data_IF_337096452537
#
_entry.id   IF_337096452537
#
_cell.length_a   1.000
_cell.length_b   1.000
_cell.length_c   1.000
_cell.angle_alpha   90.00
_cell.angle_beta   90.00
_cell.angle_gamma   90.00
#
_symmetry.space_group_name_H-M   'P 1'
#
loop_
_entity.id
_entity.type
_entity.pdbx_description
1 polymer ?
#
# COMPACT_ATOMS: atom_id res chain seq x y z
N UNK A 1 -16.84 5.23 -6.93
CA UNK A 1 -17.93 3.57 -6.82
C UNK A 1 -17.82 2.95 -5.45
N UNK A 2 -19.08 1.64 -5.36
CA UNK A 2 -18.91 1.29 -4.15
C UNK A 2 -19.31 -0.37 -4.13
N UNK A 3 -18.42 -1.15 -3.66
CA UNK A 3 -18.72 -2.64 -3.48
C UNK A 3 -18.99 -3.10 -1.82
N UNK A 4 -20.55 -3.52 -2.01
CA UNK A 4 -20.79 -3.98 -0.49
C UNK A 4 -20.04 -5.75 -0.91
N UNK A 5 -19.11 -6.15 0.06
CA UNK A 5 -18.37 -7.24 -0.29
C UNK A 5 -17.54 -7.06 1.91
N UNK A 6 -17.48 -8.52 2.09
CA UNK A 6 -16.74 -8.56 3.43
C UNK A 6 -17.14 -8.25 4.26
N UNK A 7 -18.59 -7.64 4.59
CA UNK A 7 -19.37 -6.85 5.60
C UNK A 7 -18.66 -5.52 5.40
N UNK A 8 -18.10 -5.33 4.87
CA UNK A 8 -17.92 -3.25 4.33
C UNK A 8 -18.22 -2.50 3.04
N UNK A 9 -18.41 -1.20 3.33
CA UNK A 9 -18.32 -0.73 2.09
C UNK A 9 -17.38 -0.26 0.98
N UNK A 10 -16.60 -1.23 0.21
CA UNK A 10 -15.29 -0.69 -0.31
C UNK A 10 -15.49 0.60 -1.35
N UNK A 11 -14.70 1.02 -1.42
CA UNK A 11 -14.72 2.57 -2.32
C UNK A 11 -13.33 2.28 -3.24
N UNK A 12 -13.78 2.33 -4.62
CA UNK A 12 -12.76 1.72 -5.53
C UNK A 12 -13.46 2.85 -7.02
N UNK A 13 -12.65 3.23 -7.61
CA UNK A 13 -12.51 3.90 -9.14
C UNK A 13 -11.66 2.81 -10.16
N UNK A 14 -12.73 2.56 -10.98
CA UNK A 14 -12.45 2.22 -12.43
C UNK A 14 -12.52 2.73 -13.66
N UNK A 15 -11.11 3.51 -14.49
CA UNK A 15 -11.17 4.14 -15.44
C UNK A 15 -10.45 3.69 -16.47
N UNK A 16 -10.80 3.72 -18.01
CA UNK A 16 -9.51 3.92 -18.92
C UNK A 16 -10.57 1.79 -19.12
N UNK A 17 -9.43 1.42 -20.32
CA UNK A 17 -9.87 0.49 -21.18
C UNK A 17 -8.18 -0.47 -21.54
N UNK A 18 -8.47 -1.64 -21.50
CA UNK A 18 -7.62 -2.78 -21.50
C UNK A 18 -6.92 -3.68 -20.85
N UNK A 19 -5.98 -4.12 -20.46
CA UNK A 19 -5.30 -5.07 -19.28
C UNK A 19 -5.30 -3.87 -18.23
N UNK A 20 -5.99 -5.11 -17.05
CA UNK A 20 -6.73 -4.22 -15.85
C UNK A 20 -4.74 -3.83 -14.96
N UNK A 21 -4.36 -2.86 -14.42
CA UNK A 21 -3.64 -2.09 -13.16
C UNK A 21 -4.56 -1.89 -11.60
N UNK A 22 -4.01 -2.63 -11.13
CA UNK A 22 -4.62 -2.01 -9.76
C UNK A 22 -3.60 -1.44 -8.70
N UNK A 23 -3.78 -0.14 -8.16
CA UNK A 23 -2.71 0.48 -7.62
C UNK A 23 -3.62 0.66 -5.69
N UNK A 24 -2.68 -0.05 -5.23
CA UNK A 24 -2.72 0.19 -3.77
C UNK A 24 -2.21 0.73 -2.90
N UNK A 25 -3.30 1.92 -2.26
CA UNK A 25 -1.89 3.20 -1.27
C UNK A 25 -1.48 2.43 -0.04
N UNK A 26 -0.50 3.51 0.75
CA UNK A 26 0.18 3.38 1.97
C UNK A 26 -1.15 3.58 2.82
N UNK A 27 -0.40 3.29 3.79
CA UNK A 27 -0.93 3.63 5.51
C UNK A 27 -1.15 5.10 5.81
N UNK A 28 -2.65 5.45 6.13
CA UNK A 28 -3.23 6.74 5.85
C UNK A 28 -3.39 7.28 4.40
N UNK A 29 -2.97 6.73 3.56
CA UNK A 29 -3.35 7.31 2.01
C UNK A 29 -4.54 6.84 2.11
N UNK A 30 -5.37 6.78 0.19
CA UNK A 30 -6.32 6.75 -0.40
C UNK A 30 -6.41 6.85 -1.63
N UNK A 31 -7.29 5.94 -2.63
CA UNK A 31 -7.27 5.71 -3.50
C UNK A 31 -6.48 7.13 -4.38
N UNK A 32 -6.98 8.19 -4.17
CA UNK A 32 -6.77 9.47 -5.20
C UNK A 32 -5.00 9.89 -4.98
N UNK A 33 -4.54 9.23 -3.91
CA UNK A 33 -3.13 9.45 -3.83
C UNK A 33 -2.43 9.01 -5.24
N UNK A 34 -3.29 8.23 -6.20
CA UNK A 34 -3.01 7.62 -7.68
C UNK A 34 -3.15 8.56 -8.70
N UNK A 35 -3.48 9.65 -8.48
CA UNK A 35 -4.35 10.68 -9.76
C UNK A 35 -3.43 10.96 -10.74
N UNK A 36 -2.41 10.48 -10.31
CA UNK A 36 -0.69 11.48 -11.80
C UNK A 36 -0.90 10.13 -12.26
N UNK A 37 -0.93 8.83 -12.13
CA UNK A 37 -0.55 7.52 -12.42
C UNK A 37 -1.82 7.12 -12.98
N UNK A 38 -2.91 7.32 -13.06
CA UNK A 38 -4.51 7.19 -12.94
C UNK A 38 -4.72 7.97 -14.77
N UNK A 39 -4.35 9.07 -14.73
CA UNK A 39 -4.30 9.92 -15.43
C UNK A 39 -3.18 9.14 -16.96
N UNK A 40 -2.46 9.21 -16.70
CA UNK A 40 -1.46 8.38 -17.50
C UNK A 40 -1.82 7.16 -17.86
N UNK A 41 -2.18 6.19 -17.14
CA UNK A 41 -2.20 4.81 -17.37
C UNK A 41 -3.73 4.51 -18.03
N UNK A 42 -4.78 5.72 -18.17
CA UNK A 42 -5.97 5.14 -18.60
C UNK A 42 -6.75 5.44 -19.77
N UNK A 43 -5.39 5.95 -20.92
CA UNK A 43 -5.16 6.07 -22.14
C UNK A 43 -5.28 4.96 -22.24
N UNK A 44 -4.30 3.60 -21.96
CA UNK A 44 -4.36 2.65 -22.54
C UNK A 44 -4.55 1.14 -21.95
N UNK A 45 -4.41 1.26 -20.65
CA UNK A 45 -5.04 0.43 -19.56
C UNK A 45 -6.26 0.67 -18.67
N UNK A 46 -6.74 -0.50 -18.30
CA UNK A 46 -8.31 -0.29 -17.09
C UNK A 46 -7.25 0.00 -15.69
N UNK A 47 -7.72 0.98 -15.13
CA UNK A 47 -7.04 1.47 -14.14
C UNK A 47 -8.13 1.16 -12.76
N UNK A 48 -7.43 0.67 -11.96
CA UNK A 48 -8.61 0.41 -10.56
C UNK A 48 -7.52 1.05 -9.55
N UNK A 49 -8.55 1.68 -8.80
CA UNK A 49 -7.66 2.33 -7.51
C UNK A 49 -8.73 1.73 -6.44
N UNK A 50 -8.26 1.91 -4.89
CA UNK A 50 -8.88 1.02 -4.26
C UNK A 50 -8.98 2.20 -2.68
N UNK A 51 -9.63 2.71 -1.78
CA UNK A 51 -9.52 2.92 -0.55
C UNK A 51 -9.71 1.44 0.30
N UNK A 52 -8.42 1.26 0.72
CA UNK A 52 -8.17 -0.02 1.30
C UNK A 52 -9.24 -0.14 2.94
N UNK A 53 -9.93 -1.23 3.39
CA UNK A 53 -10.72 -0.71 4.30
C UNK A 53 -10.07 -0.23 5.70
N UNK A 54 -11.42 0.42 6.16
CA UNK A 54 -10.54 1.91 7.27
C UNK A 54 -10.17 2.69 6.79
N UNK A 55 -9.81 3.26 5.74
CA UNK A 55 -9.27 4.16 4.76
C UNK A 55 -10.73 5.00 4.11
N UNK A 56 -10.45 6.26 4.60
CA UNK A 56 -11.19 7.20 3.60
C UNK A 56 -12.38 6.71 3.78
N UNK A 57 -13.13 6.73 2.49
CA UNK A 57 -14.39 6.47 2.02
C UNK A 57 -14.73 5.34 2.35
N UNK A 58 -13.35 3.80 2.63
CA UNK A 58 -14.20 2.59 2.89
C UNK A 58 -14.53 2.37 3.94
N UNK A 59 -15.46 1.55 4.66
CA UNK A 59 -15.61 1.26 5.76
C UNK A 59 -15.35 0.02 6.66
N UNK A 60 -14.99 -0.19 8.30
CA UNK A 60 -15.16 -1.58 8.70
C UNK A 60 -16.39 -1.66 9.34
N UNK A 61 -17.36 -2.35 9.24
CA UNK A 61 -18.20 -1.85 9.70
C UNK A 61 -18.82 -3.46 10.57
N UNK A 62 -17.77 -4.20 10.51
CA UNK A 62 -17.85 -5.06 11.84
C UNK A 62 -16.42 -4.64 12.50
N UNK A 63 -15.86 -3.29 12.78
CA UNK A 63 -14.88 -3.53 13.75
C UNK A 63 -14.18 -4.86 13.50
N UNK A 64 -13.16 -5.74 12.87
CA UNK A 64 -12.41 -6.40 12.46
C UNK A 64 -11.58 -5.58 13.16
N UNK A 65 -10.00 -6.49 13.71
CA UNK A 65 -8.66 -6.37 13.54
C UNK A 65 -8.10 -6.44 12.04
N UNK A 66 -7.17 -5.20 11.66
CA UNK A 66 -7.04 -4.89 10.20
C UNK A 66 -5.47 -5.97 10.42
N UNK A 67 -5.57 -6.73 8.91
CA UNK A 67 -4.52 -7.23 8.62
C UNK A 67 -4.25 -7.35 7.58
N UNK A 68 -2.62 -7.46 6.73
CA UNK A 68 -3.20 -7.40 5.08
C UNK A 68 -3.61 -8.91 4.74
N UNK A 69 -3.53 -9.95 5.76
CA UNK A 69 -4.98 -10.94 4.67
C UNK A 69 -6.28 -10.18 4.51
N UNK A 70 -6.58 -9.44 5.66
CA UNK A 70 -7.72 -8.92 5.45
C UNK A 70 -7.95 -7.60 4.00
N UNK A 71 -6.90 -7.05 4.16
CA UNK A 71 -6.64 -6.13 2.86
C UNK A 71 -6.93 -6.91 1.83
N UNK A 72 -5.74 -7.98 1.25
CA UNK A 72 -5.94 -8.94 0.32
C UNK A 72 -7.01 -9.30 -0.06
N UNK A 73 -7.86 -10.04 0.96
CA UNK A 73 -8.86 -10.73 0.42
C UNK A 73 -10.12 -8.97 -0.05
N UNK A 74 -10.40 -8.55 -0.07
CA UNK A 74 -11.27 -6.68 0.11
C UNK A 74 -10.42 -6.83 -1.42
N UNK A 75 -9.47 -6.35 -1.98
CA UNK A 75 -9.06 -6.46 -3.22
C UNK A 75 -9.35 -7.93 -3.90
N UNK A 76 -8.90 -8.51 -3.52
CA UNK A 76 -9.68 -10.10 -4.56
C UNK A 76 -11.20 -10.01 -4.73
N UNK A 77 -12.04 -9.51 -3.64
CA UNK A 77 -13.46 -9.98 -3.73
C UNK A 77 -13.68 -8.45 -4.99
N UNK A 78 -12.90 -7.16 -4.98
CA UNK A 78 -13.18 -6.45 -6.12
C UNK A 78 -12.55 -6.81 -7.29
N UNK A 79 -11.94 -7.45 -7.82
CA UNK A 79 -10.99 -8.08 -9.09
C UNK A 79 -12.62 -9.10 -9.16
N UNK A 80 -12.60 -10.09 -7.87
CA UNK A 80 -13.70 -10.88 -9.06
C UNK A 80 -14.97 -10.49 -9.12
N UNK A 81 -15.54 -9.22 -8.50
CA UNK A 81 -16.67 -8.49 -9.11
C UNK A 81 -16.48 -7.70 -10.14
N UNK A 82 -15.42 -7.29 -10.75
CA UNK A 82 -15.07 -6.70 -11.76
C UNK A 82 -14.74 -7.73 -13.03
N UNK A 83 -14.77 -9.09 -12.50
CA UNK A 83 -14.31 -10.30 -13.56
C UNK A 83 -12.86 -9.81 -14.17
N UNK A 84 -12.05 -9.49 -13.44
CA UNK A 84 -10.49 -9.39 -13.52
C UNK A 84 -10.07 -10.93 -13.00
N UNK A 85 -9.80 -11.97 -13.95
CA UNK A 85 -8.57 -13.07 -13.57
C UNK A 85 -7.84 -12.74 -13.06
N UNK A 86 -6.48 -11.81 -14.16
CA UNK A 86 -5.68 -11.86 -13.68
C UNK A 86 -5.17 -9.88 -13.98
N UNK A 87 -4.49 -9.33 -13.27
CA UNK A 87 -4.17 -7.79 -13.10
C UNK A 87 -2.05 -8.04 -13.02
N UNK A 88 -1.69 -6.66 -13.55
CA UNK A 88 -0.61 -5.85 -12.73
C UNK A 88 -1.05 -5.32 -11.47
N UNK A 89 -0.39 -5.37 -10.10
CA UNK A 89 -0.45 -5.01 -8.96
C UNK A 89 0.51 -3.90 -8.16
N UNK A 90 0.44 -2.84 -8.45
CA UNK A 90 1.18 -1.75 -7.97
C UNK A 90 0.93 -0.92 -6.55
N UNK A 91 2.18 -0.96 -5.28
CA UNK A 91 1.88 -1.42 -4.18
C UNK A 91 2.78 0.11 -3.58
N UNK A 92 1.83 1.14 -2.79
CA UNK A 92 2.85 2.20 -2.12
C UNK A 92 2.75 1.56 -0.38
N UNK A 93 4.23 1.53 0.09
CA UNK A 93 4.22 1.29 1.36
C UNK A 93 3.92 0.48 1.93
N UNK A 94 2.53 -0.04 3.09
CA UNK A 94 2.05 -0.24 2.95
C UNK A 94 1.28 -1.47 2.17
N UNK A 95 0.53 -0.93 1.29
CA UNK A 95 -0.40 -0.92 0.26
C UNK A 95 0.89 -2.18 -1.19
N UNK A 96 2.47 -1.96 -0.43
CA UNK A 96 3.26 -2.52 -1.22
C UNK A 96 3.28 -4.53 -0.47
N UNK A 97 2.92 -4.23 0.92
CA UNK A 97 2.69 -5.61 1.77
C UNK A 97 1.58 -6.20 1.34
N UNK A 98 0.57 -5.79 0.96
CA UNK A 98 -0.94 -5.78 0.50
C UNK A 98 -0.26 -6.93 -0.57
N UNK A 99 0.30 -6.23 -1.69
CA UNK A 99 0.16 -6.68 -2.93
C UNK A 99 1.65 -8.13 -2.86
N UNK A 100 2.41 -7.88 -1.65
CA UNK A 100 3.03 -9.28 -1.05
C UNK A 100 1.55 -10.72 -0.93
N UNK A 101 0.78 -9.62 0.03
CA UNK A 101 0.13 -10.86 0.57
C UNK A 101 -0.80 -11.70 -0.29
N UNK A 102 -1.21 -10.66 -1.92
CA UNK A 102 -1.88 -11.16 -2.76
C UNK A 102 -1.25 -12.23 -3.57
N UNK A 103 -0.20 -12.00 -3.88
CA UNK A 103 1.46 -12.50 -4.40
C UNK A 103 1.42 -13.82 -3.67
N UNK A 104 1.46 -13.74 -2.41
CA UNK A 104 2.12 -15.19 -1.73
C UNK A 104 0.69 -16.52 -1.74
N UNK A 105 -0.72 -16.04 -1.98
CA UNK A 105 -2.19 -16.48 -1.07
C UNK A 105 -2.83 -16.32 -2.24
N UNK A 106 -3.01 -15.76 -3.31
CA UNK A 106 -3.43 -15.46 -4.68
C UNK A 106 -2.83 -15.30 -6.25
N UNK A 107 -1.37 -16.15 -5.96
CA UNK A 107 -0.13 -15.86 -7.27
C UNK A 107 -1.21 -15.78 -8.70
N UNK A 108 -2.01 -16.34 -8.95
CA UNK A 108 -2.73 -16.55 -10.24
C UNK A 108 -3.45 -15.69 -10.47
N UNK A 109 -3.71 -14.55 -9.88
CA UNK A 109 -4.25 -12.97 -9.86
C UNK A 109 -3.08 -12.18 -10.17
N UNK A 110 -1.86 -12.21 -10.00
CA UNK A 110 -0.83 -11.58 -10.25
C UNK A 110 -0.07 -11.85 -11.68
N UNK A 111 -0.54 -11.01 -12.72
CA UNK A 111 0.55 -10.88 -13.79
C UNK A 111 2.21 -10.44 -13.62
N UNK A 112 2.19 -9.08 -13.19
CA UNK A 112 3.66 -8.73 -12.47
C UNK A 112 3.17 -7.62 -11.36
N UNK A 113 3.97 -7.57 -10.59
CA UNK A 113 3.90 -7.06 -9.31
C UNK A 113 4.80 -4.99 -8.88
N UNK A 114 4.34 -4.35 -8.55
CA UNK A 114 5.18 -3.03 -8.89
C UNK A 114 5.52 -2.82 -7.11
N UNK A 115 6.47 -2.60 -6.53
CA UNK A 115 6.67 -2.54 -5.00
C UNK A 115 7.35 -1.10 -4.81
N UNK A 116 6.79 0.00 -4.35
CA UNK A 116 6.94 1.37 -4.61
C UNK A 116 7.62 1.60 -2.99
N UNK A 117 8.20 2.52 -2.59
CA UNK A 117 8.65 2.86 -0.82
C UNK A 117 8.29 1.20 -0.01
N UNK A 118 8.66 0.30 0.07
CA UNK A 118 8.00 -1.02 0.58
C UNK A 118 9.15 -1.58 1.20
N UNK A 119 8.94 -2.51 1.96
CA UNK A 119 9.61 -3.64 2.70
C UNK A 119 8.97 -5.03 2.47
N UNK A 120 10.01 -6.11 2.70
CA UNK A 120 9.15 -7.60 2.67
C UNK A 120 8.77 -7.71 4.03
N UNK A 121 9.67 -7.57 4.88
CA UNK A 121 9.01 -7.14 6.64
C UNK A 121 9.84 -6.06 7.47
N UNK A 122 9.86 -6.08 8.56
CA UNK A 122 11.04 -5.20 8.86
C UNK A 122 11.22 -6.15 10.42
N UNK A 123 12.61 -5.37 10.06
CA UNK A 123 13.67 -5.99 11.34
C UNK A 123 13.62 -5.71 12.64
N UNK A 124 14.50 -6.56 13.23
CA UNK A 124 14.53 -6.07 14.78
C UNK A 124 15.36 -5.65 14.76
N UNK A 125 15.69 -4.40 15.77
CA UNK A 125 14.80 -4.19 17.03
C UNK A 125 13.50 -2.96 16.14
N UNK A 126 13.51 -2.96 14.73
CA UNK A 126 12.74 -1.82 14.33
C UNK A 126 11.11 -2.18 14.66
N UNK A 127 10.74 -3.63 14.19
CA UNK A 127 9.85 -4.19 14.27
C UNK A 127 9.06 -4.38 15.49
N UNK A 128 10.07 -4.62 16.75
CA UNK A 128 8.98 -4.51 17.72
C UNK A 128 9.44 -3.02 18.84
N UNK A 129 10.19 -2.15 18.87
CA UNK A 129 11.09 -0.54 19.46
C UNK A 129 10.09 0.05 18.29
N UNK A 130 10.57 0.02 17.09
CA UNK A 130 9.69 1.34 16.35
C UNK A 130 8.47 1.32 16.10
N UNK A 131 7.94 0.03 16.48
CA UNK A 131 6.33 0.18 16.57
C UNK A 131 5.84 0.60 17.89
N UNK A 132 6.50 0.38 18.90
CA UNK A 132 6.23 0.59 20.45
C UNK A 132 6.05 2.25 20.30
N UNK A 133 7.61 3.05 19.73
CA UNK A 133 7.64 4.09 19.36
C UNK A 133 6.83 5.38 18.82
N UNK A 134 5.95 3.99 17.79
CA UNK A 134 4.92 4.64 16.77
C UNK A 134 3.71 4.59 17.47
N UNK A 135 3.67 3.89 17.84
CA UNK A 135 1.95 3.44 19.00
C UNK A 135 2.07 4.46 20.09
N UNK A 136 3.18 4.72 20.46
CA UNK A 136 3.52 5.63 21.88
C UNK A 136 2.84 7.07 21.31
N UNK A 137 3.69 7.28 20.30
CA UNK A 137 3.63 9.03 19.90
C UNK A 137 1.79 9.17 19.53
N UNK A 138 1.37 7.99 18.64
CA UNK A 138 -0.02 7.78 18.28
C UNK A 138 -0.97 8.41 19.85
N UNK A 139 -0.94 7.82 20.77
CA UNK A 139 -1.48 7.97 22.34
C UNK A 139 -1.91 9.55 22.21
N UNK A 140 -1.23 10.66 21.66
CA UNK A 140 -1.69 12.00 21.48
C UNK A 140 -1.65 12.82 20.08
N UNK A 141 -0.59 12.28 19.42
CA UNK A 141 -0.99 12.73 18.30
C UNK A 141 -2.15 12.83 17.16
N UNK A 142 -2.30 14.12 16.80
CA UNK A 142 -3.43 14.05 15.36
C UNK A 142 -3.09 13.33 14.07
N UNK A 143 -4.04 13.56 13.01
CA UNK A 143 -3.59 12.79 11.74
C UNK A 143 -2.81 14.39 11.58
N UNK A 144 -2.96 15.27 11.34
CA UNK A 144 -2.21 16.18 10.98
C UNK A 144 -0.92 16.18 11.82
N UNK A 145 -0.56 15.85 12.83
CA UNK A 145 1.01 15.53 13.60
C UNK A 145 1.88 14.04 12.32
N UNK A 146 0.86 13.47 12.36
CA UNK A 146 1.01 11.64 11.66
C UNK A 146 1.65 12.19 10.07
N UNK A 147 1.11 13.52 8.95
CA UNK A 147 1.06 13.51 8.35
C UNK A 147 2.53 14.43 7.91
N UNK A 148 2.41 15.06 9.04
CA UNK A 148 3.57 16.18 8.91
C UNK A 148 4.93 15.18 9.13
N UNK A 149 5.10 14.40 10.22
CA UNK A 149 5.85 13.46 10.61
C UNK A 149 6.15 12.68 9.07
N UNK A 150 5.26 11.97 8.31
CA UNK A 150 5.35 11.21 7.11
C UNK A 150 6.35 12.11 6.36
N UNK A 151 6.43 13.66 5.61
CA UNK A 151 6.36 14.38 4.60
C UNK A 151 7.95 14.56 5.18
N UNK A 152 8.21 15.01 6.60
CA UNK A 152 9.07 14.88 7.36
C UNK A 152 10.20 13.95 6.77
N UNK A 153 10.12 12.42 6.86
CA UNK A 153 10.71 11.23 6.83
C UNK A 153 10.65 10.84 5.10
N UNK A 154 9.63 10.86 4.42
CA UNK A 154 9.55 10.32 3.17
C UNK A 154 9.96 11.33 1.86
N UNK A 155 9.92 13.12 2.37
CA UNK A 155 9.77 13.82 1.33
C UNK A 155 11.46 14.32 1.05
N UNK A 156 12.12 14.30 -0.77
CA UNK A 156 12.98 14.02 -0.47
C UNK A 156 13.62 15.98 -0.77
N UNK A 157 14.85 16.93 -0.81
CA UNK A 157 15.42 17.76 -0.25
C UNK A 157 14.28 18.74 -1.66
N UNK A 158 14.28 18.03 -2.51
CA UNK A 158 13.73 19.41 -4.13
C UNK A 158 12.02 19.25 -4.08
N UNK A 159 11.01 18.50 -2.98
CA UNK A 159 10.16 18.57 -2.92
C UNK A 159 9.06 19.65 -2.05
N UNK A 160 8.74 20.37 -3.55
CA UNK A 160 7.82 21.12 -3.25
C UNK A 160 6.98 21.72 -2.51
N UNK A 161 6.49 23.22 -1.47
CA UNK A 161 5.57 23.14 -0.82
C UNK A 161 4.21 22.83 -0.96
N UNK A 162 4.05 22.59 -2.40
CA UNK A 162 2.52 22.35 -3.20
C UNK A 162 2.49 20.65 -3.01
N UNK A 163 4.01 19.84 -3.26
CA UNK A 163 3.48 18.69 -3.06
C UNK A 163 3.54 18.22 -1.88
N UNK A 164 4.06 18.93 -0.42
CA UNK A 164 4.32 18.78 0.30
C UNK A 164 2.83 18.65 1.21
N UNK A 165 1.78 19.82 0.71
CA UNK A 165 0.55 19.79 0.96
C UNK A 165 -0.36 18.85 0.63
N UNK A 166 -0.20 18.54 -0.54
CA UNK A 166 -1.04 17.15 -1.34
C UNK A 166 -0.66 15.92 -0.50
N UNK A 167 1.12 15.50 -0.39
CA UNK A 167 0.88 14.40 0.71
C UNK A 167 0.02 14.62 2.30
N UNK A 168 0.18 15.32 2.76
CA UNK A 168 -0.41 15.62 4.13
C UNK A 168 -1.81 15.52 4.25
N UNK A 169 -2.47 16.29 2.97
CA UNK A 169 -4.13 16.27 2.44
C UNK A 169 -4.31 14.68 2.29
N UNK A 170 -3.80 13.66 1.50
CA UNK A 170 -3.63 12.61 2.06
C UNK A 170 -4.49 11.59 3.10
N UNK A 171 -3.81 11.88 4.41
CA UNK A 171 -4.43 11.66 5.80
C UNK A 171 -5.21 11.98 6.89
N UNK A 172 -5.48 13.33 6.33
CA UNK A 172 -6.37 14.28 7.36
C UNK A 172 -7.68 13.17 7.22
N UNK A 173 -8.41 12.46 6.20
CA UNK A 173 -9.65 11.94 6.41
C UNK A 173 -10.00 10.58 7.06
N UNK A 174 -8.69 10.64 7.53
CA UNK A 174 -8.46 9.16 8.44
C UNK A 174 -8.61 9.22 9.89
N UNK A 175 -9.62 7.92 10.37
CA UNK A 175 -9.88 7.96 11.71
C UNK A 175 -8.15 7.51 12.02
N UNK A 176 -7.58 7.97 13.56
CA UNK A 176 -6.71 7.48 14.44
C UNK A 176 -6.42 6.56 15.29
N UNK A 177 -8.47 6.24 15.51
CA UNK A 177 -7.79 4.78 15.69
C UNK A 177 -7.69 3.44 14.47
N UNK A 178 -8.26 3.65 13.49
CA UNK A 178 -8.15 2.26 12.22
C UNK A 178 -6.78 2.96 11.94
N UNK A 179 -6.19 4.23 11.55
CA UNK A 179 -4.94 4.29 11.09
C UNK A 179 -3.82 3.34 12.23
N UNK A 180 -4.15 3.76 13.80
CA UNK A 180 -3.38 2.93 14.84
C UNK A 180 -2.93 1.58 14.62
N UNK A 181 -4.34 0.84 13.74
CA UNK A 181 -5.14 -0.70 13.82
C UNK A 181 -3.74 -1.03 12.31
N UNK A 182 -4.02 -0.30 11.55
CA UNK A 182 -3.51 -0.69 10.53
C UNK A 182 -2.16 -0.50 10.42
N UNK A 183 -1.54 0.89 11.23
CA UNK A 183 0.05 0.83 11.81
C UNK A 183 0.71 -0.76 12.36
N UNK A 184 -0.16 -1.42 13.48
CA UNK A 184 0.11 -2.56 13.96
C UNK A 184 0.09 -3.97 13.01
N UNK A 185 -0.60 -3.76 11.72
CA UNK A 185 -0.94 -4.58 11.09
C UNK A 185 0.33 -4.62 10.24
N UNK A 186 0.55 -3.41 9.53
CA UNK A 186 2.16 -3.40 8.68
C UNK A 186 3.39 -3.49 9.32
N UNK A 187 3.47 -3.19 10.78
CA UNK A 187 4.85 -3.41 11.84
C UNK A 187 5.01 -5.60 11.47
N UNK A 188 3.89 -5.86 11.81
CA UNK A 188 3.54 -7.48 11.92
C UNK A 188 3.58 -8.42 10.57
N UNK A 189 3.58 -7.58 9.35
CA UNK A 189 3.74 -8.40 8.20
C UNK A 189 5.21 -8.97 7.66
N UNK A 190 5.53 -10.03 7.30
CA UNK A 190 6.21 -10.46 6.60
C UNK A 190 6.15 -11.45 5.85
N UNK A 191 6.95 -11.50 4.69
CA UNK A 191 6.81 -12.52 3.62
C UNK A 191 7.76 -13.01 3.40
N UNK A 192 9.38 -13.35 3.80
CA UNK A 192 10.26 -13.99 3.95
C UNK A 192 10.14 -15.16 3.09
N UNK A 193 9.16 -16.04 4.28
CA UNK A 193 8.68 -17.55 3.58
C UNK A 193 8.14 -18.03 1.88
N UNK A 194 7.88 -16.52 1.33
CA UNK A 194 7.44 -16.81 0.36
C UNK A 194 8.08 -16.00 -1.05
N UNK A 195 8.56 -15.16 -0.62
CA UNK A 195 9.44 -14.44 -1.90
C UNK A 195 10.16 -15.04 -3.00
N UNK A 196 10.81 -16.33 -2.48
CA UNK A 196 11.24 -17.36 -3.46
C UNK A 196 10.39 -18.01 -4.30
N UNK A 197 8.97 -17.62 -4.53
CA UNK A 197 7.82 -18.33 -5.09
C UNK A 197 7.11 -17.16 -5.82
N UNK A 198 7.82 -16.42 -5.26
CA UNK A 198 6.87 -14.91 -6.47
C UNK A 198 7.71 -14.69 -7.48
N UNK A 199 7.30 -15.75 -8.20
CA UNK A 199 8.19 -16.00 -9.62
C UNK A 199 7.05 -15.28 -10.95
N UNK A 200 7.43 -13.75 -10.86
CA UNK A 200 7.06 -12.80 -12.11
C UNK A 200 7.42 -11.65 -12.05
N UNK A 201 7.91 -10.92 -13.36
CA UNK A 201 8.02 -10.24 -13.01
C UNK A 201 7.64 -8.64 -12.26
N UNK A 202 9.13 -8.41 -11.17
CA UNK A 202 8.79 -7.13 -10.25
C UNK A 202 9.83 -6.33 -10.41
N UNK A 203 9.06 -5.05 -10.26
CA UNK A 203 9.84 -3.76 -10.16
C UNK A 203 9.68 -2.74 -8.91
N UNK A 204 11.04 -2.79 -8.45
CA UNK A 204 11.00 -2.52 -7.25
C UNK A 204 11.17 -0.58 -7.56
N UNK A 205 10.55 0.28 -6.76
CA UNK A 205 10.71 1.37 -6.85
C UNK A 205 11.01 2.21 -5.26
N UNK A 206 12.43 2.72 -5.38
CA UNK A 206 12.66 3.67 -3.94
C UNK A 206 13.40 4.63 -4.22
N UNK A 207 12.80 5.82 -3.05
CA UNK A 207 13.27 7.16 -3.32
C UNK A 207 14.62 6.86 -2.65
N UNK A 208 16.04 7.51 -3.09
CA UNK A 208 17.19 7.60 -2.67
C UNK A 208 17.08 8.24 -1.11
N UNK A 209 16.26 9.12 -1.00
CA UNK A 209 16.01 9.99 0.41
C UNK A 209 15.13 9.20 1.16
N UNK A 210 14.31 8.21 1.26
CA UNK A 210 13.58 7.78 1.90
C UNK A 210 13.92 6.90 3.01
N UNK A 211 13.71 7.28 4.37
CA UNK A 211 13.51 7.52 5.37
C UNK A 211 12.92 6.41 6.17
N UNK A 212 11.67 6.08 5.64
CA UNK A 212 11.09 5.04 6.24
C UNK A 212 11.01 3.99 5.56
N UNK A 213 10.82 3.78 4.90
CA UNK A 213 11.27 2.05 3.73
C UNK A 213 12.92 2.26 3.09
N UNK A 214 13.84 2.88 3.82
CA UNK A 214 15.37 2.85 3.07
C UNK A 214 15.33 2.02 2.16
N UNK A 215 16.38 1.99 1.03
CA UNK A 215 17.08 1.52 -0.26
C UNK A 215 17.26 0.19 0.27
N UNK A 216 17.79 -0.28 1.98
CA UNK A 216 18.30 -1.58 2.01
C UNK A 216 17.15 -2.29 2.51
N UNK A 217 15.49 -1.98 2.45
CA UNK A 217 14.62 -2.79 2.18
C UNK A 217 14.42 -3.26 1.01
N UNK A 218 14.56 -2.55 -0.16
CA UNK A 218 14.53 -2.70 -1.44
C UNK A 218 15.86 -3.70 -2.13
N UNK A 219 17.06 -3.49 -1.41
CA UNK A 219 18.05 -4.39 -1.71
C UNK A 219 17.99 -5.55 -1.06
N UNK A 220 17.16 -5.86 0.21
CA UNK A 220 16.99 -7.25 0.30
C UNK A 220 15.65 -8.24 -0.64
N UNK A 221 14.89 -7.24 -0.70
CA UNK A 221 13.59 -7.68 -2.08
C UNK A 221 14.28 -7.95 -3.52
N UNK A 222 15.32 -7.87 -3.61
CA UNK A 222 15.92 -7.19 -5.18
C UNK A 222 16.91 -9.08 -5.19
N UNK A 223 17.43 -9.25 -3.75
CA UNK A 223 18.29 -10.37 -4.21
C UNK A 223 17.16 -11.33 -3.11
N UNK A 224 15.95 -11.66 -2.71
CA UNK A 224 15.17 -12.90 -2.73
C UNK A 224 13.77 -12.65 -3.98
N UNK A 225 13.90 -11.97 -4.82
CA UNK A 225 12.24 -11.97 -5.68
C UNK A 225 13.22 -12.27 -6.87
N UNK A 226 13.12 -13.53 -7.28
CA UNK A 226 14.02 -14.04 -8.74
C UNK A 226 13.60 -13.23 -10.12
N UNK A 227 12.59 -12.71 -9.82
CA UNK A 227 12.40 -12.01 -10.98
C UNK A 227 12.51 -9.98 -10.97
N UNK A 228 12.88 -9.77 -9.75
CA UNK A 228 12.90 -8.34 -9.64
C UNK A 228 13.72 -7.42 -10.08
N UNK A 229 13.58 -6.32 -10.66
CA UNK A 229 14.56 -5.09 -10.81
C UNK A 229 14.42 -3.95 -9.74
N UNK A 230 15.28 -2.88 -9.89
CA UNK A 230 15.15 -1.71 -8.74
C UNK A 230 15.69 -0.67 -9.62
N UNK A 231 15.04 0.48 -9.57
CA UNK A 231 14.88 2.01 -9.88
C UNK A 231 14.89 2.59 -8.84
N UNK A 232 16.00 3.84 -8.88
CA UNK A 232 16.37 4.47 -7.33
C UNK A 232 16.13 5.84 -7.70
#
# INVERSE_FOLDING_TARGET
MFLATNNIKLHYMDVGKGFPIVFIHGLGEKAVSWHHQVKYFQQNYRVITVDLRSHCKSTNDDAVPLTMALFAKDVIALLDYLKIDKAVIIGHSMGGLVCQEIAAHYRERVQAMVLSGTAGFYPEPFCTEGLKERLNFLKTATMEDMAELVCQKCCGPDVTPAIRQEIKDLFLDNDLEQYTQATIATFKADYRPYHKDMNFPTLLIVGEFDKTTPVAYSDYLISHLPQARIEI
#
